data_IF_977314577614
#
_entry.id   IF_977314577614
#
_cell.length_a   1.000
_cell.length_b   1.000
_cell.length_c   1.000
_cell.angle_alpha   90.00
_cell.angle_beta   90.00
_cell.angle_gamma   90.00
#
_symmetry.space_group_name_H-M   'P 1'
#
loop_
_entity.id
_entity.type
_entity.pdbx_description
1 polymer ?
#
# COMPACT_ATOMS: atom_id res chain seq x y z
N UNK A 1 5.96 -10.60 -10.41
CA UNK A 1 5.34 -11.19 -11.62
C UNK A 1 6.87 -11.14 -12.89
N UNK A 2 7.94 -10.88 -12.39
CA UNK A 2 9.37 -11.43 -13.28
C UNK A 2 9.70 -12.75 -12.43
N UNK A 3 9.49 -12.78 -11.03
CA UNK A 3 9.55 -14.10 -10.22
C UNK A 3 8.99 -15.62 -10.63
N UNK A 4 7.49 -14.60 -10.46
CA UNK A 4 6.29 -15.71 -11.47
C UNK A 4 6.83 -16.18 -12.56
N UNK A 5 7.10 -15.58 -13.61
CA UNK A 5 7.17 -15.82 -14.79
C UNK A 5 8.65 -16.94 -14.89
N UNK A 6 9.51 -16.51 -13.99
CA UNK A 6 11.25 -17.37 -14.40
C UNK A 6 12.09 -17.13 -15.16
N UNK A 7 12.62 -17.99 -15.75
CA UNK A 7 13.77 -18.02 -16.90
C UNK A 7 13.10 -16.86 -18.11
N UNK A 8 11.78 -17.09 -18.59
CA UNK A 8 11.27 -16.32 -19.67
C UNK A 8 10.84 -14.88 -19.43
N UNK A 9 11.59 -14.31 -18.47
CA UNK A 9 11.55 -12.93 -18.11
C UNK A 9 12.65 -12.29 -18.01
N UNK A 10 13.50 -13.22 -18.14
CA UNK A 10 15.20 -12.18 -18.33
C UNK A 10 15.36 -12.47 -20.13
N UNK A 11 15.20 -13.20 -20.84
CA UNK A 11 14.93 -13.21 -21.95
C UNK A 11 14.57 -12.44 -22.87
N UNK A 12 15.57 -11.85 -23.69
CA UNK A 12 14.88 -10.79 -25.07
C UNK A 12 14.26 -11.12 -25.49
N UNK A 13 12.82 -10.81 -26.13
CA UNK A 13 12.22 -11.53 -27.56
C UNK A 13 10.44 -11.54 -27.30
N UNK A 14 9.85 -11.70 -27.94
CA UNK A 14 8.33 -11.43 -28.15
C UNK A 14 7.66 -12.00 -27.46
N UNK A 15 7.96 -13.18 -26.50
CA UNK A 15 7.50 -14.10 -25.40
C UNK A 15 7.69 -13.20 -24.28
N UNK A 16 8.69 -12.74 -24.14
CA UNK A 16 9.22 -11.60 -22.80
C UNK A 16 7.67 -9.91 -22.85
N UNK A 17 6.33 -10.61 -22.11
CA UNK A 17 5.74 -9.52 -22.23
C UNK A 17 5.71 -8.47 -20.94
N UNK A 18 6.54 -8.63 -19.95
CA UNK A 18 7.11 -7.97 -19.21
C UNK A 18 8.34 -6.83 -18.87
N UNK A 19 9.20 -7.49 -20.38
CA UNK A 19 10.42 -6.83 -20.40
C UNK A 19 9.79 -4.86 -20.43
N UNK A 20 8.64 -4.82 -21.76
CA UNK A 20 8.27 -3.54 -21.77
C UNK A 20 7.84 -2.71 -20.88
N UNK A 21 7.38 -3.38 -19.48
CA UNK A 21 7.16 -2.70 -18.45
C UNK A 21 8.38 -2.60 -17.68
N UNK A 22 9.25 -3.49 -17.47
CA UNK A 22 10.47 -3.46 -17.07
C UNK A 22 11.45 -2.11 -17.47
N UNK A 23 11.45 -2.56 -19.12
CA UNK A 23 12.36 -1.17 -19.34
C UNK A 23 11.38 0.27 -19.39
N UNK A 24 10.09 0.54 -18.98
CA UNK A 24 9.56 1.49 -18.67
C UNK A 24 9.55 2.02 -17.25
N UNK A 25 9.80 1.35 -16.45
CA UNK A 25 9.52 1.42 -15.13
C UNK A 25 10.63 2.61 -14.82
N UNK A 26 11.62 3.05 -14.91
CA UNK A 26 12.53 3.88 -14.92
C UNK A 26 12.04 5.22 -15.32
N UNK A 27 11.18 5.36 -16.07
CA UNK A 27 10.57 6.78 -16.05
C UNK A 27 9.38 7.03 -15.12
N UNK A 28 9.20 6.07 -14.41
CA UNK A 28 8.32 6.53 -13.00
C UNK A 28 9.34 7.53 -11.81
N UNK A 29 10.69 7.25 -11.88
CA UNK A 29 11.77 7.64 -11.17
C UNK A 29 11.79 9.19 -11.38
N UNK A 30 11.29 9.02 -12.13
CA UNK A 30 12.62 10.35 -12.85
C UNK A 30 11.46 11.61 -13.77
N UNK A 31 10.26 10.85 -13.95
CA UNK A 31 9.11 12.12 -14.21
C UNK A 31 7.51 12.49 -13.47
N UNK A 32 7.60 13.36 -13.29
CA UNK A 32 6.72 13.44 -12.65
C UNK A 32 6.94 14.15 -10.70
N UNK A 33 8.15 14.28 -10.93
CA UNK A 33 8.62 14.11 -9.67
C UNK A 33 9.36 13.06 -9.11
N UNK A 34 10.36 13.03 -8.47
CA UNK A 34 11.08 11.49 -8.35
C UNK A 34 10.18 10.87 -6.85
N UNK A 35 10.17 9.43 -7.03
CA UNK A 35 9.66 9.32 -5.23
C UNK A 35 10.12 9.29 -4.39
N UNK A 36 10.91 9.49 -4.08
CA UNK A 36 12.26 10.24 -3.00
C UNK A 36 11.37 11.73 -2.84
N UNK A 37 11.19 12.60 -3.87
CA UNK A 37 10.75 14.00 -3.68
C UNK A 37 9.35 13.73 -3.11
N UNK A 38 8.31 13.23 -4.19
CA UNK A 38 7.25 13.00 -3.91
C UNK A 38 6.68 12.34 -2.46
N UNK A 39 7.11 11.49 -1.41
CA UNK A 39 7.26 10.74 -0.23
C UNK A 39 7.71 11.70 0.84
N UNK A 40 8.99 12.01 0.54
CA UNK A 40 9.30 13.03 1.62
C UNK A 40 9.38 14.56 1.94
N UNK A 41 8.90 15.00 1.03
CA UNK A 41 8.75 16.49 0.43
C UNK A 41 7.14 16.84 0.43
N UNK A 42 6.41 16.62 -0.49
CA UNK A 42 5.17 16.50 -1.36
C UNK A 42 4.22 16.17 -0.25
N UNK A 43 4.62 14.96 0.05
CA UNK A 43 2.71 13.88 0.49
C UNK A 43 2.41 14.26 2.30
N UNK A 44 4.01 14.35 2.68
CA UNK A 44 3.87 14.68 4.23
C UNK A 44 3.65 16.01 4.47
N UNK A 45 4.75 16.63 4.05
CA UNK A 45 5.72 18.11 4.75
C UNK A 45 4.59 19.18 4.38
N UNK A 46 4.66 19.39 2.64
CA UNK A 46 3.55 19.97 1.92
C UNK A 46 2.13 19.43 2.27
N UNK A 47 1.75 18.42 2.58
CA UNK A 47 0.59 17.97 3.00
C UNK A 47 -0.24 18.13 3.92
N UNK A 48 0.78 18.22 4.88
CA UNK A 48 0.54 18.63 6.62
C UNK A 48 0.19 20.08 6.35
N UNK A 49 0.79 21.04 5.69
CA UNK A 49 0.65 22.00 6.21
C UNK A 49 -0.80 22.50 5.22
N UNK A 50 -1.50 22.06 4.19
CA UNK A 50 -3.18 22.08 3.47
C UNK A 50 -3.81 21.67 4.11
N UNK A 51 -3.68 20.45 4.97
CA UNK A 51 -4.41 19.40 5.14
C UNK A 51 -5.06 19.31 6.75
N UNK A 52 -3.81 20.15 7.73
CA UNK A 52 -4.30 20.39 9.35
C UNK A 52 -5.04 21.63 8.95
N UNK A 53 -6.17 21.52 9.90
CA UNK A 53 -7.05 22.57 9.83
C UNK A 53 -6.64 23.91 10.32
N UNK A 54 -5.53 23.75 10.90
CA UNK A 54 -5.15 25.12 12.02
C UNK A 54 -3.89 25.83 11.51
N UNK A 55 -3.02 24.78 10.58
CA UNK A 55 -1.69 25.09 9.97
C UNK A 55 -1.35 26.39 8.89
N UNK A 56 -2.64 26.01 7.97
CA UNK A 56 -2.44 26.64 6.95
C UNK A 56 -3.65 28.45 7.01
N UNK A 57 -4.50 28.64 7.96
CA UNK A 57 -4.82 29.74 8.07
C UNK A 57 -3.90 30.64 9.37
N UNK A 58 -3.04 29.95 10.09
CA UNK A 58 -2.04 30.24 11.20
C UNK A 58 -0.62 30.82 9.89
N UNK A 59 -0.49 30.38 8.84
CA UNK A 59 0.62 30.62 8.15
C UNK A 59 0.26 32.11 7.44
N UNK A 60 -1.36 31.70 6.63
CA UNK A 60 -1.84 33.14 5.93
C UNK A 60 -1.92 34.37 6.72
N UNK A 61 -2.17 34.13 8.57
CA UNK A 61 -2.30 35.14 9.01
C UNK A 61 -0.97 35.57 9.40
N UNK A 62 -0.16 34.55 9.34
CA UNK A 62 1.65 35.24 9.61
C UNK A 62 1.98 36.26 8.01
N UNK A 63 1.67 35.56 7.26
CA UNK A 63 1.88 36.20 6.17
C UNK A 63 1.67 38.08 5.79
N UNK A 64 -0.14 37.84 6.17
CA UNK A 64 -1.02 39.26 6.49
C UNK A 64 -0.73 39.97 7.53
N UNK A 65 0.74 39.81 8.30
CA UNK A 65 0.74 40.65 9.46
C UNK A 65 -0.68 40.80 10.51
N UNK A 66 -1.54 39.84 10.28
CA UNK A 66 -2.28 39.59 11.43
C UNK A 66 -2.42 39.26 12.86
N UNK A 67 -1.86 39.38 13.52
CA UNK A 67 -1.92 38.97 15.18
C UNK A 67 -2.58 38.76 15.97
N UNK A 68 -4.53 39.32 15.29
CA UNK A 68 -4.93 38.87 15.97
C UNK A 68 -5.76 37.17 15.52
N UNK A 69 -5.82 37.25 13.81
CA UNK A 69 -5.69 36.41 13.46
C UNK A 69 -4.92 35.00 13.83
N UNK A 70 -3.57 35.58 13.88
CA UNK A 70 -2.45 34.17 14.17
C UNK A 70 -2.89 34.19 15.63
N UNK A 71 -3.11 35.00 16.33
CA UNK A 71 -3.25 34.35 18.24
C UNK A 71 -4.47 33.30 18.20
N UNK A 72 -5.72 33.69 17.18
CA UNK A 72 -6.70 33.29 17.21
C UNK A 72 -6.89 31.24 16.58
N UNK A 73 -6.04 31.35 15.46
CA UNK A 73 -5.62 30.23 15.00
C UNK A 73 -4.17 29.53 15.94
N UNK A 74 -3.30 30.30 16.30
CA UNK A 74 -2.50 29.27 17.45
C UNK A 74 -3.50 28.99 18.26
N UNK A 75 -4.23 29.86 18.75
CA UNK A 75 -4.82 29.21 20.03
C UNK A 75 -5.70 28.13 19.98
N UNK A 76 -6.65 28.19 19.04
CA UNK A 76 -7.26 26.86 18.35
C UNK A 76 -6.43 25.72 17.79
N UNK A 77 -5.36 25.86 17.68
CA UNK A 77 -4.57 24.67 17.17
C UNK A 77 -4.19 23.88 18.17
N UNK A 78 -3.34 25.07 19.37
CA UNK A 78 -2.97 24.48 20.62
C UNK A 78 -4.00 23.32 21.20
N UNK A 79 -5.27 24.18 21.43
CA UNK A 79 -6.52 23.02 21.83
C UNK A 79 -6.91 21.70 20.85
N UNK A 80 -6.75 21.82 19.55
CA UNK A 80 -7.03 20.48 18.49
C UNK A 80 -5.63 19.96 19.16
N UNK A 81 -4.73 19.88 19.21
CA UNK A 81 -3.47 19.21 19.43
C UNK A 81 -3.39 18.38 21.16
N UNK A 82 -3.88 19.28 22.20
CA UNK A 82 -4.02 18.68 23.32
C UNK A 82 -5.15 17.73 23.04
N UNK A 83 -5.92 17.94 22.41
CA UNK A 83 -7.68 17.28 22.69
C UNK A 83 -7.23 15.65 21.80
N UNK A 84 -6.58 15.74 20.79
CA UNK A 84 -5.99 14.52 19.99
C UNK A 84 -5.72 14.03 21.06
N UNK A 85 -4.12 14.64 21.82
CA UNK A 85 -3.02 13.81 22.95
C UNK A 85 -4.01 13.82 23.74
N UNK A 86 -5.07 13.94 24.54
CA UNK A 86 -5.94 13.61 25.44
C UNK A 86 -7.06 12.45 25.22
N UNK A 87 -7.23 12.44 23.96
CA UNK A 87 -8.16 11.61 23.19
C UNK A 87 -7.30 9.90 23.10
N UNK A 88 -5.76 10.07 22.37
CA UNK A 88 -5.08 9.03 22.32
C UNK A 88 -4.48 8.42 23.66
N UNK A 89 -4.14 9.28 24.76
CA UNK A 89 -3.93 8.68 26.35
C UNK A 89 -5.32 7.58 26.53
N UNK A 90 -6.72 8.43 26.49
CA UNK A 90 -8.03 7.62 26.77
C UNK A 90 -7.55 6.50 26.18
N UNK A 91 -7.62 5.99 25.02
CA UNK A 91 -7.71 4.97 23.89
C UNK A 91 -6.74 3.90 23.95
N UNK A 92 -5.38 4.69 24.43
CA UNK A 92 -4.70 3.69 24.23
C UNK A 92 -4.77 2.41 25.96
N UNK A 93 -6.03 2.85 26.60
CA UNK A 93 -6.52 1.91 27.58
C UNK A 93 -7.12 1.05 27.39
N UNK A 94 -8.04 1.29 25.84
CA UNK A 94 -9.36 0.73 25.91
C UNK A 94 -8.86 -0.58 25.26
N UNK A 95 -8.04 -1.11 24.37
CA UNK A 95 -7.37 -2.08 23.95
C UNK A 95 -8.06 -2.01 22.43
N UNK A 96 -8.50 -0.79 22.35
CA UNK A 96 -9.36 -0.69 20.87
C UNK A 96 -8.18 -0.79 19.61
N UNK A 97 -8.41 -1.77 18.32
CA UNK A 97 -7.81 -1.68 17.26
C UNK A 97 -8.12 -1.65 16.23
N UNK A 98 -9.57 -0.80 16.51
CA UNK A 98 -10.20 -0.06 15.01
C UNK A 98 -9.13 0.76 14.10
N UNK A 99 -9.32 0.90 13.06
CA UNK A 99 -8.91 2.10 11.92
C UNK A 99 -8.95 3.44 12.37
N UNK A 100 -9.90 3.98 13.31
CA UNK A 100 -10.44 4.79 13.59
C UNK A 100 -9.29 4.89 14.74
N UNK A 101 -8.86 4.61 15.35
CA UNK A 101 -8.26 4.29 16.90
C UNK A 101 -6.59 4.82 15.80
N UNK A 102 -6.11 3.47 14.91
CA UNK A 102 -4.64 3.94 14.23
C UNK A 102 -4.79 5.56 13.57
N UNK A 103 -5.90 5.96 13.27
CA UNK A 103 -5.61 7.10 12.33
C UNK A 103 -5.70 8.41 13.49
N UNK A 104 -6.63 8.48 14.72
CA UNK A 104 -6.11 9.18 16.17
C UNK A 104 -4.91 9.15 16.37
N UNK A 105 -4.05 8.41 16.33
CA UNK A 105 -2.58 7.87 16.62
C UNK A 105 -1.68 8.50 16.06
N UNK A 106 -2.15 8.45 14.58
CA UNK A 106 -1.04 9.21 13.27
C UNK A 106 -1.15 10.36 13.88
N UNK A 107 -2.90 11.14 13.64
CA UNK A 107 -3.18 12.34 14.16
C UNK A 107 -1.96 12.95 14.85
N UNK A 108 -2.47 12.34 15.96
CA UNK A 108 -1.32 12.51 17.40
C UNK A 108 0.11 13.01 17.33
N UNK A 109 0.98 11.70 16.66
CA UNK A 109 2.04 11.74 16.23
C UNK A 109 2.57 12.95 15.39
N UNK A 110 1.60 13.41 14.32
CA UNK A 110 1.74 14.55 13.59
C UNK A 110 1.71 15.69 14.28
N UNK A 111 1.05 15.85 14.90
CA UNK A 111 1.35 17.10 15.57
C UNK A 111 2.55 17.19 16.05
N UNK A 112 2.87 16.15 16.91
CA UNK A 112 4.47 16.51 17.45
C UNK A 112 5.79 16.79 16.08
N UNK A 113 5.43 16.14 15.26
CA UNK A 113 6.62 16.02 14.06
C UNK A 113 6.20 17.48 13.57
N UNK A 114 5.25 17.71 13.39
CA UNK A 114 5.21 19.27 12.96
C UNK A 114 5.60 20.78 13.51
N UNK A 115 5.92 20.33 15.12
CA UNK A 115 6.80 21.44 15.88
C UNK A 115 8.34 20.89 15.21
N UNK A 116 8.46 20.11 14.21
CA UNK A 116 9.90 20.36 13.70
C UNK A 116 10.75 21.55 12.65
N UNK A 117 9.06 22.14 12.35
CA UNK A 117 8.46 23.41 11.18
C UNK A 117 9.76 22.67 10.02
N UNK A 118 10.28 23.53 9.44
CA UNK A 118 11.07 23.51 8.64
C UNK A 118 12.02 23.02 8.47
N UNK A 119 12.92 22.30 9.61
CA UNK A 119 13.62 20.69 9.61
C UNK A 119 12.98 19.67 9.15
N UNK A 120 12.16 19.81 8.99
CA UNK A 120 11.34 18.57 8.28
C UNK A 120 11.94 18.48 6.94
N UNK A 121 12.40 19.46 6.33
CA UNK A 121 13.36 19.71 4.70
C UNK A 121 14.39 18.60 4.61
N UNK A 122 15.17 18.99 5.86
CA UNK A 122 16.26 17.43 6.28
C UNK A 122 16.24 16.33 6.63
N UNK A 123 14.87 16.34 7.59
CA UNK A 123 14.74 15.41 8.20
C UNK A 123 13.99 14.38 7.01
N UNK A 124 14.51 14.11 5.94
CA UNK A 124 13.87 13.33 4.82
C UNK A 124 13.36 12.03 5.02
N UNK A 125 14.33 10.95 5.77
CA UNK A 125 13.65 10.10 6.59
C UNK A 125 12.29 10.29 7.39
N UNK A 126 12.25 10.32 8.47
CA UNK A 126 11.37 10.63 8.88
C UNK A 126 10.42 11.53 8.18
N UNK A 127 10.12 12.16 7.53
CA UNK A 127 9.41 12.65 6.00
C UNK A 127 8.85 11.63 5.52
N UNK A 128 9.93 10.92 5.16
CA UNK A 128 9.31 9.73 4.34
C UNK A 128 8.64 8.43 5.10
N UNK A 129 8.87 8.25 6.32
CA UNK A 129 8.35 7.06 7.09
C UNK A 129 6.84 7.64 7.51
N UNK A 130 6.46 9.33 7.68
CA UNK A 130 4.93 9.85 7.75
C UNK A 130 4.34 9.46 6.71
N UNK A 131 4.63 9.95 5.25
CA UNK A 131 4.06 10.03 4.26
C UNK A 131 3.44 7.99 4.08
N UNK A 132 4.39 7.53 4.23
CA UNK A 132 4.38 5.95 4.31
C UNK A 132 3.20 5.33 5.16
N UNK A 133 3.29 5.90 6.33
CA UNK A 133 2.37 5.67 7.47
C UNK A 133 1.07 6.37 7.13
N UNK A 134 0.66 7.80 6.32
CA UNK A 134 -0.39 8.30 5.88
C UNK A 134 -0.62 7.32 4.79
N UNK A 135 -0.12 6.84 4.10
CA UNK A 135 -0.21 6.48 2.71
C UNK A 135 -1.42 4.38 2.78
N UNK A 136 -0.88 3.84 3.92
CA UNK A 136 -1.19 2.91 4.42
C UNK A 136 -2.50 3.04 4.78
N UNK A 137 -2.58 4.26 5.86
CA UNK A 137 -4.23 4.38 6.54
C UNK A 137 -4.66 5.02 5.15
N UNK A 138 -4.56 5.21 4.19
CA UNK A 138 -5.31 6.16 3.51
C UNK A 138 -5.81 4.84 2.41
N UNK A 139 -5.04 3.87 2.44
CA UNK A 139 -5.02 2.79 1.58
C UNK A 139 -5.95 1.93 2.49
N UNK A 140 -5.80 1.72 3.58
CA UNK A 140 -6.86 0.91 4.57
C UNK A 140 -8.14 1.46 4.27
N UNK A 141 -7.96 2.51 4.84
CA UNK A 141 -9.92 3.40 4.46
C UNK A 141 -10.35 3.17 3.32
N UNK A 142 -9.42 3.19 2.29
CA UNK A 142 -10.19 2.84 0.97
C UNK A 142 -10.47 1.23 0.82
N UNK A 143 -10.01 0.46 0.87
CA UNK A 143 -10.52 -0.82 0.90
C UNK A 143 -11.43 -1.22 1.87
N UNK A 144 -11.58 -0.63 3.28
CA UNK A 144 -13.02 -0.58 3.58
C UNK A 144 -14.30 0.02 3.40
N UNK A 145 -13.85 1.08 2.36
CA UNK A 145 -15.04 1.72 1.65
C UNK A 145 -15.35 1.06 0.36
N UNK A 146 -14.63 0.31 -0.36
CA UNK A 146 -14.69 -0.39 -1.47
C UNK A 146 -15.48 -1.71 -1.08
N UNK A 147 -15.22 -2.09 0.04
CA UNK A 147 -16.10 -3.46 1.10
C UNK A 147 -17.14 -2.67 1.28
N UNK A 148 -17.56 -1.89 2.14
CA UNK A 148 -19.24 -1.06 2.28
C UNK A 148 -19.79 -1.27 0.81
N UNK A 149 -19.47 -0.65 -0.45
CA UNK A 149 -19.88 -0.72 -1.85
C UNK A 149 -20.25 -1.86 -2.77
N UNK A 150 -18.87 -2.72 -2.77
CA UNK A 150 -19.14 -3.76 -3.58
C UNK A 150 -19.03 -5.38 -3.04
N UNK A 151 -19.62 -5.22 -1.80
CA UNK A 151 -19.24 -6.44 -0.68
C UNK A 151 -18.54 -7.66 -1.31
N UNK A 152 -17.71 -6.93 -1.42
CA UNK A 152 -16.23 -7.82 -1.10
C UNK A 152 -16.25 -8.83 0.04
N UNK A 153 -15.61 -9.87 -0.35
CA UNK A 153 -15.23 -10.64 1.00
C UNK A 153 -14.87 -10.18 2.17
N UNK A 154 -15.61 -10.32 3.53
CA UNK A 154 -14.83 -9.31 4.56
C UNK A 154 -13.75 -9.77 5.57
N UNK A 155 -13.41 -11.00 5.03
CA UNK A 155 -11.84 -11.93 5.38
C UNK A 155 -11.06 -11.07 4.76
N UNK A 156 -11.31 -11.07 3.10
CA UNK A 156 -10.13 -10.60 2.49
C UNK A 156 -9.85 -9.01 2.92
N UNK A 157 -11.22 -8.24 3.17
CA UNK A 157 -11.01 -6.86 3.18
C UNK A 157 -10.06 -6.09 4.39
N UNK A 158 -10.50 -7.20 5.56
CA UNK A 158 -10.14 -7.57 7.23
C UNK A 158 -8.32 -7.75 6.64
N UNK A 159 -7.88 -8.90 5.84
CA UNK A 159 -6.57 -9.51 6.23
C UNK A 159 -5.72 -8.44 5.48
N UNK A 160 -6.07 -7.54 4.39
CA UNK A 160 -5.49 -6.13 3.98
C UNK A 160 -5.42 -4.96 4.69
N UNK A 161 -6.13 -4.85 5.74
CA UNK A 161 -6.21 -3.84 6.56
C UNK A 161 -5.38 -4.08 7.66
N UNK A 162 -5.45 -5.48 8.05
CA UNK A 162 -4.93 -5.94 9.19
C UNK A 162 -3.28 -5.65 8.70
N UNK A 163 -3.16 -6.52 7.91
CA UNK A 163 -1.23 -6.14 6.89
C UNK A 163 -0.74 -4.43 7.02
N UNK A 164 -1.74 -4.00 6.57
CA UNK A 164 -1.43 -2.23 5.93
C UNK A 164 -1.32 -1.80 7.58
N UNK A 165 -2.12 -1.81 8.48
CA UNK A 165 -1.80 -1.46 10.36
C UNK A 165 -0.99 -2.14 10.93
N UNK A 166 -0.45 -3.24 10.29
CA UNK A 166 0.64 -4.12 11.35
C UNK A 166 2.15 -3.49 10.62
N UNK A 167 1.88 -2.94 9.42
CA UNK A 167 2.81 -2.28 9.15
C UNK A 167 3.11 -0.58 9.48
N UNK A 168 1.96 -0.14 9.76
CA UNK A 168 1.69 1.24 10.01
C UNK A 168 2.29 1.20 11.12
N UNK A 169 1.94 0.28 12.34
CA UNK A 169 2.52 0.37 13.76
C UNK A 169 3.93 -0.07 13.82
N UNK A 170 4.44 -0.49 12.97
CA UNK A 170 5.94 -0.44 13.22
C UNK A 170 6.46 0.53 12.61
N UNK A 171 6.67 0.91 11.24
CA UNK A 171 6.59 2.91 11.30
C UNK A 171 6.55 3.60 12.15
N UNK A 172 5.13 3.49 12.96
CA UNK A 172 5.30 4.78 14.43
C UNK A 172 6.21 4.26 15.26
N UNK A 173 6.49 3.30 16.30
CA UNK A 173 7.03 2.72 16.39
C UNK A 173 8.75 3.13 16.33
N UNK A 174 8.90 3.08 14.95
CA UNK A 174 10.06 4.13 14.12
C UNK A 174 10.08 5.49 14.03
N UNK A 175 9.16 5.80 13.99
CA UNK A 175 9.52 7.27 13.94
C UNK A 175 9.64 7.55 15.62
N UNK A 176 8.53 7.47 16.45
CA UNK A 176 8.74 7.63 18.01
C UNK A 176 9.83 7.28 18.60
N UNK A 177 10.76 6.31 18.37
CA UNK A 177 12.08 6.20 18.65
C UNK A 177 13.53 7.25 18.34
N UNK A 178 12.61 7.45 16.75
CA UNK A 178 14.15 8.64 16.16
C UNK A 178 13.67 9.96 16.50
N UNK A 179 12.75 10.17 17.31
CA UNK A 179 12.38 11.44 17.78
C UNK A 179 13.25 11.59 18.93
N UNK A 180 13.49 13.43 19.25
CA UNK A 180 14.00 13.62 20.49
C UNK A 180 13.44 13.54 21.78
N UNK A 181 13.51 14.37 22.72
CA UNK A 181 12.98 14.58 23.88
C UNK A 181 11.29 13.91 23.89
N UNK A 182 10.91 14.32 22.94
CA UNK A 182 9.06 13.94 22.50
C UNK A 182 8.70 12.97 22.10
N UNK A 183 10.23 12.06 22.28
CA UNK A 183 9.58 10.70 21.96
C UNK A 183 8.83 9.64 23.84
N UNK A 184 9.05 10.80 24.84
CA UNK A 184 8.60 9.98 26.38
C UNK A 184 7.49 10.10 26.03
N UNK A 185 6.61 11.55 25.63
CA UNK A 185 5.17 11.72 25.91
C UNK A 185 4.60 10.84 24.78
N UNK A 186 5.30 10.80 24.16
CA UNK A 186 4.17 9.32 22.74
C UNK A 186 4.64 8.24 23.18
N UNK A 187 4.70 7.87 24.12
CA UNK A 187 4.99 6.43 24.93
C UNK A 187 3.80 5.20 24.17
N UNK A 188 2.83 6.09 24.62
CA UNK A 188 1.29 5.24 25.10
C UNK A 188 0.65 5.43 23.35
N UNK A 189 1.60 5.65 21.98
CA UNK A 189 0.83 5.29 20.74
C UNK A 189 1.87 3.82 20.46
N UNK A 190 2.84 3.45 20.98
CA UNK A 190 3.53 2.33 20.56
C UNK A 190 2.56 1.27 20.68
N UNK A 191 3.05 0.79 19.74
CA UNK A 191 2.56 -0.58 19.81
C UNK A 191 3.21 -2.26 19.94
N UNK A 192 3.08 -3.52 19.92
CA UNK A 192 3.73 -4.62 20.29
C UNK A 192 4.39 -4.98 19.27
N UNK A 193 5.38 -5.22 18.39
CA UNK A 193 5.33 -6.02 17.51
C UNK A 193 4.68 -6.67 16.88
N UNK A 194 3.73 -6.71 15.48
CA UNK A 194 3.03 -7.67 14.95
C UNK A 194 4.03 -8.58 14.24
N UNK A 195 3.85 -9.93 14.47
CA UNK A 195 4.26 -10.64 13.63
C UNK A 195 3.62 -11.64 12.53
N UNK A 196 4.17 -11.65 11.26
CA UNK A 196 3.38 -12.31 10.53
C UNK A 196 2.93 -13.29 10.28
N UNK A 197 2.02 -13.88 10.40
CA UNK A 197 1.35 -15.35 11.02
C UNK A 197 0.73 -16.48 9.26
N UNK A 198 1.67 -16.83 9.52
CA UNK A 198 1.75 -17.98 7.88
C UNK A 198 0.25 -18.71 8.09
N UNK A 199 -0.27 -19.05 9.12
CA UNK A 199 -1.33 -19.62 8.89
C UNK A 199 -2.58 -19.00 8.42
N UNK A 200 -3.10 -17.40 8.82
CA UNK A 200 -3.67 -16.67 8.08
C UNK A 200 -3.27 -16.78 6.99
N UNK A 201 -2.10 -16.21 6.47
CA UNK A 201 -1.96 -15.82 4.59
C UNK A 201 -2.12 -17.51 4.13
N UNK A 202 -2.30 -18.40 4.68
CA UNK A 202 -2.43 -19.68 3.95
C UNK A 202 -4.31 -19.71 3.70
N UNK A 203 -4.49 -19.54 4.97
CA UNK A 203 -5.96 -19.67 5.10
C UNK A 203 -6.59 -18.90 3.93
N UNK A 204 -6.17 -17.47 4.06
CA UNK A 204 -6.03 -16.52 2.91
C UNK A 204 -5.89 -16.71 1.51
N UNK A 205 -4.81 -17.44 1.19
CA UNK A 205 -4.63 -18.26 -0.10
C UNK A 205 -6.21 -19.10 -0.47
N UNK A 206 -6.43 -19.68 0.70
CA UNK A 206 -7.30 -20.97 0.37
C UNK A 206 -8.08 -19.92 0.01
N UNK A 207 -8.87 -19.18 0.13
CA UNK A 207 -10.20 -17.93 0.39
C UNK A 207 -9.82 -17.34 -0.78
N UNK A 208 -9.03 -16.97 -1.30
CA UNK A 208 -8.62 -16.40 -2.55
C UNK A 208 -9.45 -17.28 -3.80
N UNK A 209 -8.11 -18.80 -3.58
CA UNK A 209 -8.79 -20.28 -4.62
C UNK A 209 -10.15 -20.54 -4.67
N UNK A 210 -10.88 -20.51 -3.75
CA UNK A 210 -11.96 -21.10 -3.34
C UNK A 210 -13.23 -20.17 -3.74
N UNK A 211 -13.03 -18.71 -3.92
CA UNK A 211 -13.86 -17.47 -3.88
C UNK A 211 -13.50 -16.90 -5.51
N UNK A 212 -14.68 -17.41 -6.22
CA UNK A 212 -14.06 -16.61 -7.45
C UNK A 212 -14.57 -15.30 -7.27
N UNK A 213 -15.50 -14.90 -6.71
CA UNK A 213 -16.01 -13.48 -6.88
C UNK A 213 -15.03 -12.34 -6.28
N UNK A 214 -13.85 -13.09 -5.93
CA UNK A 214 -12.24 -12.36 -4.85
C UNK A 214 -12.00 -12.16 -6.28
N UNK A 215 -11.11 -12.80 -7.26
CA UNK A 215 -10.08 -13.07 -8.40
C UNK A 215 -11.26 -12.34 -9.49
N UNK A 216 -12.82 -12.04 -9.80
CA UNK A 216 -13.27 -11.38 -10.38
C UNK A 216 -13.40 -10.33 -10.27
N UNK A 217 -13.60 -9.73 -9.08
CA UNK A 217 -13.40 -8.24 -8.53
C UNK A 217 -12.27 -7.70 -8.79
N UNK A 218 -11.32 -8.39 -8.68
CA UNK A 218 -9.70 -8.18 -9.26
C UNK A 218 -9.31 -7.67 -10.19
N UNK A 219 -9.59 -8.34 -11.45
CA UNK A 219 -9.71 -8.57 -12.69
C UNK A 219 -10.82 -7.62 -13.32
N UNK A 220 -11.95 -7.14 -12.81
CA UNK A 220 -12.60 -5.94 -13.49
C UNK A 220 -11.89 -4.68 -14.14
N UNK A 221 -10.74 -4.42 -13.32
CA UNK A 221 -9.96 -3.36 -13.76
C UNK A 221 -8.53 -3.34 -14.17
N UNK A 222 -8.64 -4.67 -14.75
CA UNK A 222 -7.49 -4.78 -15.27
C UNK A 222 -7.70 -4.99 -17.06
N UNK A 223 -7.28 -3.94 -17.80
CA UNK A 223 -6.92 -4.47 -19.36
C UNK A 223 -6.73 -5.81 -20.00
N UNK A 224 -7.62 -6.79 -20.10
CA UNK A 224 -7.14 -7.50 -21.02
C UNK A 224 -6.99 -8.11 -22.66
N UNK A 225 -8.10 -7.22 -22.85
CA UNK A 225 -8.72 -7.53 -23.92
C UNK A 225 -7.61 -7.34 -25.13
N UNK A 226 -7.83 -8.02 -26.29
CA UNK A 226 -6.98 -7.97 -27.28
C UNK A 226 -4.98 -7.73 -26.62
N UNK A 227 -4.76 -8.17 -26.05
CA UNK A 227 -3.46 -8.18 -25.09
C UNK A 227 -3.25 -9.78 -25.37
N UNK A 228 -1.93 -10.29 -25.43
CA UNK A 228 -1.62 -11.64 -25.00
C UNK A 228 -2.29 -12.07 -23.90
N UNK A 229 -2.23 -11.20 -22.60
CA UNK A 229 -3.00 -11.98 -21.57
C UNK A 229 -4.58 -12.79 -22.12
N UNK A 230 -5.10 -11.88 -22.54
CA UNK A 230 -6.76 -12.82 -23.04
C UNK A 230 -5.53 -14.15 -23.52
N UNK A 231 -5.00 -14.21 -24.92
CA UNK A 231 -4.32 -15.88 -25.10
C UNK A 231 -4.58 -16.66 -23.78
N UNK A 232 -3.63 -16.00 -23.20
CA UNK A 232 -2.96 -17.02 -22.24
C UNK A 232 -4.39 -17.60 -21.20
N UNK A 233 -5.18 -16.17 -20.24
CA UNK A 233 -6.38 -16.55 -20.08
C UNK A 233 -7.48 -17.44 -21.02
N UNK A 234 -7.31 -17.58 -22.08
CA UNK A 234 -8.25 -18.46 -22.90
C UNK A 234 -7.31 -20.24 -23.63
N UNK A 235 -5.91 -19.64 -22.99
CA UNK A 235 -5.19 -21.04 -23.26
C UNK A 235 -5.40 -21.82 -21.99
N UNK A 236 -5.27 -21.08 -21.13
CA UNK A 236 -5.55 -21.45 -19.51
C UNK A 236 -6.80 -22.11 -19.14
N UNK A 237 -7.89 -21.84 -19.58
CA UNK A 237 -9.30 -22.34 -19.59
C UNK A 237 -9.06 -23.58 -20.55
N UNK A 238 -8.72 -23.67 -21.40
CA UNK A 238 -8.68 -24.84 -22.72
C UNK A 238 -7.54 -26.48 -21.80
N UNK A 239 -6.40 -26.08 -21.01
CA UNK A 239 -5.11 -26.70 -20.77
C UNK A 239 -5.85 -27.04 -19.16
N UNK A 240 -6.65 -26.69 -18.43
CA UNK A 240 -7.15 -27.02 -17.05
C UNK A 240 -8.77 -28.00 -17.77
N UNK A 241 -9.15 -27.81 -19.13
CA UNK A 241 -10.08 -29.09 -19.90
C UNK A 241 -8.97 -30.04 -20.15
N UNK A 242 -7.78 -30.21 -19.90
CA UNK A 242 -7.02 -30.98 -21.31
C UNK A 242 -7.19 -31.49 -22.42
N UNK A 243 -7.53 -30.39 -22.99
CA UNK A 243 -7.65 -29.75 -24.64
C UNK A 243 -6.30 -29.44 -25.28
N UNK A 244 -4.81 -29.48 -24.70
CA UNK A 244 -3.60 -29.48 -24.75
C UNK A 244 -3.38 -29.13 -26.33
N UNK A 245 -4.25 -29.98 -27.22
CA UNK A 245 -4.18 -29.97 -29.10
C UNK A 245 -5.22 -28.56 -29.15
N UNK A 246 -5.49 -27.62 -28.27
CA UNK A 246 -6.23 -26.51 -28.70
C UNK A 246 -5.42 -25.83 -29.32
N UNK A 247 -5.68 -24.78 -30.91
CA UNK A 247 -4.86 -23.86 -31.46
C UNK A 247 -4.25 -22.69 -30.31
N UNK A 248 -4.76 -22.16 -29.33
CA UNK A 248 -4.87 -21.38 -28.54
C UNK A 248 -3.69 -21.53 -27.88
N UNK A 249 -3.44 -23.26 -26.98
CA UNK A 249 -3.03 -23.75 -26.45
C UNK A 249 -1.22 -23.75 -27.11
N UNK A 250 -1.60 -24.32 -28.46
CA UNK A 250 -0.31 -24.40 -29.01
C UNK A 250 0.21 -23.59 -29.23
N UNK A 251 -0.22 -22.11 -29.54
CA UNK A 251 0.17 -20.61 -29.97
C UNK A 251 0.89 -20.38 -28.72
N UNK A 252 0.44 -20.50 -27.29
CA UNK A 252 1.22 -20.29 -26.42
C UNK A 252 2.49 -21.21 -26.26
N UNK A 253 2.51 -22.33 -26.17
CA UNK A 253 3.54 -23.02 -26.53
C UNK A 253 4.57 -22.70 -27.11
N UNK A 254 4.56 -22.36 -28.07
CA UNK A 254 5.34 -21.80 -29.09
C UNK A 254 5.87 -20.75 -28.88
N UNK A 255 5.04 -19.91 -28.44
CA UNK A 255 5.61 -18.40 -28.02
C UNK A 255 6.63 -18.61 -26.76
N UNK A 256 6.24 -19.68 -26.08
CA UNK A 256 7.11 -19.95 -24.57
C UNK A 256 8.44 -20.73 -24.82
N UNK A 257 8.59 -20.22 -26.36
CA UNK A 257 10.04 -21.59 -26.59
C UNK A 257 10.05 -22.85 -26.10
N UNK A 258 9.09 -23.43 -25.54
CA UNK A 258 8.84 -24.90 -25.77
C UNK A 258 9.35 -25.57 -26.80
N UNK A 259 10.17 -26.55 -27.48
CA UNK A 259 10.15 -27.45 -28.25
C UNK A 259 9.04 -28.55 -28.25
N UNK A 260 8.69 -28.50 -29.23
CA UNK A 260 7.29 -29.53 -29.73
C UNK A 260 7.54 -30.51 -29.48
N UNK A 261 8.97 -30.93 -29.48
CA UNK A 261 9.50 -32.46 -29.53
C UNK A 261 9.28 -32.97 -28.14
N UNK A 262 8.91 -32.28 -27.08
CA UNK A 262 8.69 -32.55 -25.62
C UNK A 262 7.57 -32.56 -24.95
N UNK A 263 6.45 -32.91 -25.96
CA UNK A 263 5.29 -32.89 -25.57
C UNK A 263 4.68 -34.05 -24.33
N UNK A 264 5.63 -35.07 -23.93
CA UNK A 264 5.62 -35.92 -23.09
C UNK A 264 6.09 -35.19 -22.09
N UNK A 265 7.32 -34.46 -21.53
CA UNK A 265 7.72 -33.84 -20.75
C UNK A 265 6.75 -32.68 -19.85
N UNK A 266 5.87 -31.99 -20.77
CA UNK A 266 4.83 -30.90 -20.39
C UNK A 266 3.92 -31.93 -19.55
N UNK A 267 3.11 -32.80 -20.19
CA UNK A 267 2.08 -33.56 -19.38
C UNK A 267 2.77 -34.71 -18.03
N UNK A 268 3.84 -34.26 -17.53
CA UNK A 268 4.58 -35.29 -16.46
C UNK A 268 5.06 -34.00 -15.27
N UNK A 269 5.02 -32.82 -16.10
CA UNK A 269 5.37 -31.31 -15.13
C UNK A 269 3.97 -31.19 -14.46
N UNK A 270 2.57 -31.35 -15.30
CA UNK A 270 1.65 -30.99 -14.81
C UNK A 270 0.93 -32.24 -13.74
N UNK A 271 1.62 -33.36 -13.85
CA UNK A 271 1.25 -34.31 -12.45
C UNK A 271 2.14 -34.21 -11.23
N UNK A 272 2.95 -33.19 -11.14
CA UNK A 272 4.09 -32.64 -10.33
C UNK A 272 3.17 -31.40 -9.13
N UNK A 273 2.54 -30.47 -10.10
CA UNK A 273 1.82 -29.42 -9.25
C UNK A 273 0.44 -29.49 -9.25
N UNK A 274 -0.22 -30.57 -9.56
CA UNK A 274 -1.62 -30.76 -9.14
C UNK A 274 -1.43 -31.73 -7.97
#
# INVERSE_FOLDING_TARGET
>A
AMDIQGGSAICLGPNNFLERFYRSAPIGITVEGSNTLTRSLIIFAQGLNKSHPHIFPLLTSLLENDVQAFSSHFHKMVVHSLSLYGQSLLWSTSGDTSLEHEILRFATLTNFVALKGGKLKSEQMLAGSMADQFSNLYLALSVCYVQKQKKCSYAFTQYIVDTLVAENRRLMNEVIDNLGPERFALQHLKSKPTYRNYEEDRAMFQEIMQNPLILEEIRQNIHIKGTILEDLEKASFHMEKGHWDHPLVQKVIQVGEFDNKNNSNIKKYHTIYL
#
